data_IF_461293125554
#
_entry.id   IF_461293125554
#
_cell.length_a   1.000
_cell.length_b   1.000
_cell.length_c   1.000
_cell.angle_alpha   90.00
_cell.angle_beta   90.00
_cell.angle_gamma   90.00
#
_symmetry.space_group_name_H-M   'P 1'
#
loop_
_entity.id
_entity.type
_entity.pdbx_description
1 polymer ?
#
# COMPACT_ATOMS: atom_id res chain seq x y z
N UNK A 1 9.07 6.39 8.46
CA UNK A 1 8.62 5.24 9.90
C UNK A 1 7.00 5.53 9.77
N UNK A 2 6.37 4.93 9.95
CA UNK A 2 5.05 5.43 10.57
C UNK A 2 4.65 5.85 11.60
N UNK A 3 3.89 6.65 12.22
CA UNK A 3 3.69 7.40 13.60
C UNK A 3 2.54 5.87 13.56
N UNK A 4 2.32 6.04 15.09
CA UNK A 4 1.56 5.14 15.77
C UNK A 4 0.50 5.93 16.53
N UNK A 5 -1.03 5.79 16.53
CA UNK A 5 -1.78 6.56 17.36
C UNK A 5 -2.89 5.53 17.97
N UNK A 6 -3.64 6.12 18.84
CA UNK A 6 -5.03 5.11 19.24
C UNK A 6 -5.91 5.74 18.26
N UNK A 7 -7.32 4.65 18.33
CA UNK A 7 -8.12 4.74 17.63
C UNK A 7 -9.17 6.33 18.26
N UNK A 8 -8.63 6.43 19.61
CA UNK A 8 -9.38 7.95 20.43
C UNK A 8 -8.82 8.46 19.44
N UNK A 9 -7.65 8.99 18.91
CA UNK A 9 -7.02 10.12 18.29
C UNK A 9 -7.81 10.35 16.65
N UNK A 10 -8.76 9.09 16.15
CA UNK A 10 -8.66 9.28 14.63
C UNK A 10 -10.22 9.68 15.51
N UNK A 11 -11.05 9.56 16.16
CA UNK A 11 -12.34 9.57 16.57
C UNK A 11 -12.46 11.24 16.61
N UNK A 12 -11.55 11.82 18.07
CA UNK A 12 -11.93 13.05 18.62
C UNK A 12 -10.44 13.65 17.96
N UNK A 13 -9.95 13.61 17.03
CA UNK A 13 -8.40 14.69 16.62
C UNK A 13 -8.49 13.89 15.16
N UNK A 14 -9.12 14.02 14.41
CA UNK A 14 -9.70 13.23 12.68
C UNK A 14 -8.91 14.46 12.48
N UNK A 15 -8.80 15.48 12.31
CA UNK A 15 -7.57 17.02 11.95
C UNK A 15 -6.67 16.73 12.28
N UNK A 16 -5.87 16.21 13.23
CA UNK A 16 -4.39 16.31 13.62
C UNK A 16 -3.93 14.99 12.87
N UNK A 17 -4.10 13.44 12.74
CA UNK A 17 -4.36 12.57 11.78
C UNK A 17 -4.34 12.77 10.55
N UNK A 18 -5.28 13.77 10.04
CA UNK A 18 -5.42 14.43 8.44
C UNK A 18 -4.03 14.81 7.95
N UNK A 19 -3.94 16.11 8.96
CA UNK A 19 -2.88 16.76 8.49
C UNK A 19 -1.50 15.88 8.38
N UNK A 20 -0.98 15.03 9.68
CA UNK A 20 0.16 14.30 9.48
C UNK A 20 -0.16 13.21 8.42
N UNK A 21 -0.67 12.37 7.55
CA UNK A 21 -0.84 11.77 6.73
C UNK A 21 -0.57 12.54 5.27
N UNK A 22 -1.35 13.64 5.26
CA UNK A 22 -0.92 14.80 4.16
C UNK A 22 0.42 15.82 4.31
N UNK A 23 0.95 16.34 5.27
CA UNK A 23 2.09 16.42 5.04
C UNK A 23 3.68 16.17 5.78
N UNK A 24 3.20 14.69 6.02
CA UNK A 24 4.72 13.72 5.81
C UNK A 24 4.60 12.68 4.82
N UNK A 25 3.47 12.44 3.99
CA UNK A 25 3.30 11.23 3.23
C UNK A 25 3.67 10.01 3.67
N UNK A 26 2.72 10.09 5.22
CA UNK A 26 3.54 8.81 5.83
C UNK A 26 2.18 7.91 6.22
N UNK A 27 2.13 6.44 6.53
CA UNK A 27 0.84 5.81 7.62
C UNK A 27 1.18 6.23 8.38
N UNK A 28 -0.44 6.40 8.93
CA UNK A 28 -0.42 6.28 10.26
C UNK A 28 -1.02 4.97 11.03
N UNK A 29 -0.52 4.24 11.63
CA UNK A 29 -0.86 2.74 12.60
C UNK A 29 -1.94 3.22 13.58
N UNK A 30 -3.94 2.68 13.46
CA UNK A 30 -4.49 2.82 14.29
C UNK A 30 -4.36 2.04 15.08
N UNK A 31 -4.27 2.14 16.75
CA UNK A 31 -4.51 0.67 17.84
C UNK A 31 -5.78 1.00 18.51
N UNK A 32 -5.92 -0.02 18.67
CA UNK A 32 -7.14 -0.28 19.73
C UNK A 32 -6.77 -1.05 20.53
N UNK A 33 -7.00 -1.11 21.87
CA UNK A 33 -6.70 -2.52 23.30
C UNK A 33 -5.43 -2.30 22.67
N UNK A 34 -4.72 -1.39 22.75
CA UNK A 34 -2.92 -1.77 22.25
C UNK A 34 -2.52 -2.49 21.32
N UNK A 35 -3.37 -2.86 20.47
CA UNK A 35 -3.23 -3.79 18.85
C UNK A 35 -3.48 -2.95 18.00
N UNK A 36 -2.34 -3.19 16.75
CA UNK A 36 -2.70 -2.39 15.48
C UNK A 36 -3.56 -2.92 14.84
N UNK A 37 -4.94 -1.84 14.62
CA UNK A 37 -6.40 -2.55 13.88
C UNK A 37 -6.33 -2.33 12.76
N UNK A 38 -5.90 -0.92 12.51
CA UNK A 38 -5.73 -0.36 11.08
C UNK A 38 -5.00 0.63 10.48
N UNK A 39 -4.80 0.96 9.47
CA UNK A 39 -3.53 2.08 9.11
C UNK A 39 -4.19 3.23 8.33
N UNK A 40 -3.75 4.59 8.19
CA UNK A 40 -5.26 5.59 7.76
C UNK A 40 -3.49 6.30 6.75
N UNK A 41 -3.99 6.53 5.56
CA UNK A 41 -2.93 7.09 4.59
C UNK A 41 -3.62 8.10 3.89
N UNK A 42 -2.72 9.09 3.49
CA UNK A 42 -3.40 9.79 2.08
C UNK A 42 -3.61 8.79 0.99
N UNK A 43 -4.60 9.14 -0.23
CA UNK A 43 -4.82 8.38 -0.84
C UNK A 43 -3.55 8.50 -2.02
N UNK A 44 -2.81 9.60 -2.15
CA UNK A 44 -1.86 9.92 -2.83
C UNK A 44 -0.64 8.93 -2.75
N UNK A 45 -0.36 8.92 -1.40
CA UNK A 45 0.54 7.74 -0.53
C UNK A 45 -0.30 6.28 -0.98
N UNK A 46 -1.21 6.00 -1.23
CA UNK A 46 -2.06 4.40 -0.96
C UNK A 46 -1.35 3.94 -2.98
N UNK A 47 -1.64 5.22 -4.05
CA UNK A 47 -1.23 5.28 -5.06
C UNK A 47 0.03 5.06 -5.41
N UNK A 48 0.65 6.05 -4.96
CA UNK A 48 2.28 5.44 -5.27
C UNK A 48 2.72 4.34 -4.65
N UNK A 49 2.25 3.74 -3.18
CA UNK A 49 2.78 2.53 -2.99
C UNK A 49 1.86 1.33 -3.91
N UNK A 50 0.84 1.64 -3.88
CA UNK A 50 0.38 0.60 -5.40
C UNK A 50 0.62 0.31 -6.53
N UNK A 51 1.23 1.61 -7.16
CA UNK A 51 1.86 1.78 -8.74
C UNK A 51 3.43 1.33 -8.62
N UNK A 52 4.37 1.62 -7.59
CA UNK A 52 5.28 1.24 -6.98
C UNK A 52 4.90 -0.68 -7.16
N UNK A 53 3.87 -1.03 -6.15
CA UNK A 53 3.98 -2.31 -6.22
C UNK A 53 3.60 -2.81 -7.76
N UNK A 54 2.90 -2.44 -8.02
CA UNK A 54 3.01 -3.19 -9.79
C UNK A 54 4.35 -3.20 -10.78
N UNK A 55 5.09 -1.90 -10.57
CA UNK A 55 6.48 -2.54 -11.17
C UNK A 55 7.32 -2.83 -10.73
N UNK A 56 7.26 -3.62 -9.32
CA UNK A 56 8.34 -4.74 -9.06
C UNK A 56 7.32 -6.18 -9.57
N UNK A 57 6.11 -5.88 -9.32
CA UNK A 57 5.75 -7.42 -10.36
C UNK A 57 6.15 -7.18 -11.51
N UNK A 58 5.80 -6.16 -12.43
CA UNK A 58 5.99 -6.63 -13.61
C UNK A 58 7.63 -6.82 -13.79
N UNK A 59 8.43 -5.98 -13.04
CA UNK A 59 10.29 -6.43 -13.23
C UNK A 59 10.29 -7.76 -13.07
N UNK A 60 9.79 -8.58 -11.71
CA UNK A 60 10.09 -10.04 -11.31
C UNK A 60 9.47 -10.62 -12.35
N UNK A 61 8.52 -10.84 -13.15
CA UNK A 61 7.91 -11.28 -13.97
C UNK A 61 9.19 -11.63 -15.39
N UNK A 62 9.45 -10.57 -15.50
CA UNK A 62 10.21 -10.62 -16.99
C UNK A 62 11.75 -10.72 -16.35
N UNK A 63 11.68 -10.89 -15.44
CA UNK A 63 13.58 -11.34 -14.78
C UNK A 63 13.49 -12.95 -14.70
N UNK A 64 12.19 -13.40 -14.36
CA UNK A 64 11.83 -15.22 -14.66
C UNK A 64 11.61 -15.36 -15.69
N UNK A 65 11.10 -14.57 -16.67
CA UNK A 65 10.89 -15.39 -17.78
C UNK A 65 11.84 -15.68 -18.71
N UNK A 66 12.92 -14.51 -18.46
CA UNK A 66 14.57 -14.72 -19.04
C UNK A 66 15.42 -15.00 -18.73
N UNK A 67 15.21 -15.56 -17.02
CA UNK A 67 16.27 -16.65 -16.63
C UNK A 67 15.76 -17.62 -16.81
N UNK A 68 14.64 -18.26 -16.90
CA UNK A 68 13.74 -19.47 -17.22
C UNK A 68 13.62 -20.30 -18.56
N UNK A 69 13.61 -19.13 -19.38
CA UNK A 69 13.23 -19.10 -20.84
C UNK A 69 12.04 -19.89 -21.24
N UNK A 70 11.15 -19.41 -19.67
CA UNK A 70 9.52 -19.92 -20.35
C UNK A 70 9.03 -19.13 -21.15
N UNK A 71 7.79 -19.83 -21.83
CA UNK A 71 6.68 -18.79 -22.54
C UNK A 71 6.20 -18.05 -21.47
N UNK A 72 5.65 -16.44 -21.93
CA UNK A 72 5.56 -15.31 -21.67
C UNK A 72 4.16 -16.22 -21.08
N UNK A 73 3.96 -15.58 -19.38
CA UNK A 73 2.69 -15.04 -18.96
C UNK A 73 2.35 -13.77 -19.45
N UNK A 74 0.98 -13.28 -19.81
CA UNK A 74 0.64 -12.44 -20.18
C UNK A 74 0.83 -11.49 -18.78
N UNK A 75 1.95 -10.72 -19.19
CA UNK A 75 1.91 -9.55 -17.66
C UNK A 75 0.97 -8.39 -17.43
N UNK A 76 -0.14 -8.76 -18.26
CA UNK A 76 -1.69 -7.87 -18.26
C UNK A 76 -2.20 -8.92 -17.06
N UNK A 77 -2.63 -10.33 -17.05
CA UNK A 77 -2.93 -11.50 -16.02
C UNK A 77 -2.33 -11.26 -14.93
N UNK A 78 -0.97 -11.09 -14.93
CA UNK A 78 -0.24 -10.85 -13.51
C UNK A 78 -0.87 -9.74 -12.83
N UNK A 79 -0.78 -8.38 -13.31
CA UNK A 79 -1.02 -7.06 -13.02
C UNK A 79 -2.75 -7.10 -12.33
N UNK A 80 -3.47 -7.84 -13.44
CA UNK A 80 -4.92 -7.78 -13.15
C UNK A 80 -5.21 -8.70 -11.70
N UNK A 81 -3.83 -9.95 -11.24
CA UNK A 81 -4.57 -10.27 -10.59
C UNK A 81 -3.89 -9.76 -9.24
N UNK A 82 -2.83 -9.13 -9.25
CA UNK A 82 -2.47 -7.93 -8.11
C UNK A 82 -3.17 -7.09 -8.02
N UNK A 83 -3.62 -6.47 -8.96
CA UNK A 83 -4.84 -5.27 -8.84
C UNK A 83 -5.55 -5.63 -8.13
N UNK A 84 -6.75 -6.90 -8.33
CA UNK A 84 -8.09 -7.69 -7.77
C UNK A 84 -7.49 -7.95 -6.45
N UNK A 85 -6.04 -8.10 -5.95
CA UNK A 85 -5.71 -8.61 -4.53
C UNK A 85 -5.92 -7.65 -3.39
N UNK A 86 -5.26 -6.15 -4.50
CA UNK A 86 -5.70 -4.75 -3.52
C UNK A 86 -6.76 -4.78 -3.47
N UNK A 87 -7.90 -4.62 -4.24
CA UNK A 87 -9.09 -3.95 -4.15
C UNK A 87 -8.42 -2.90 -5.15
N UNK A 88 -7.95 -2.74 -6.20
CA UNK A 88 -7.72 -1.53 -7.09
C UNK A 88 -8.83 -2.24 -8.42
#
# INVERSE_FOLDING_TARGET
MATVKPISDLRNRFKNISTLVHKKDEPVIITKNGESNMVVMSYDHYKKMTTKMELYEKLAVAEAEDAAGAPTYELDDVIKNVKKHLGL
#
